data_IF_131724322779
#
_entry.id   IF_131724322779
#
_cell.length_a   1.000
_cell.length_b   1.000
_cell.length_c   1.000
_cell.angle_alpha   90.00
_cell.angle_beta   90.00
_cell.angle_gamma   90.00
#
_symmetry.space_group_name_H-M   'P 1'
#
loop_
_entity.id
_entity.type
_entity.pdbx_description
1 polymer ?
#
# COMPACT_ATOMS: atom_id res chain seq x y z
N UNK A 1 11.18 -20.46 7.59
CA UNK A 1 10.51 -20.54 7.97
C UNK A 1 10.06 -19.90 7.55
N UNK A 2 10.28 -19.94 7.91
CA UNK A 2 9.51 -19.54 7.65
C UNK A 2 8.73 -19.07 8.09
N UNK A 3 8.64 -19.74 8.91
CA UNK A 3 8.06 -19.13 8.57
C UNK A 3 7.35 -18.75 8.96
N UNK A 4 7.60 -19.32 9.21
CA UNK A 4 6.89 -18.64 9.50
C UNK A 4 6.00 -18.38 9.37
N UNK A 5 5.53 -18.13 10.00
CA UNK A 5 5.12 -18.10 9.78
C UNK A 5 4.50 -17.47 9.76
N UNK A 6 4.42 -16.77 9.98
CA UNK A 6 4.31 -16.72 9.42
C UNK A 6 4.04 -15.56 9.17
N UNK A 7 3.59 -15.42 9.31
CA UNK A 7 3.60 -14.58 8.91
C UNK A 7 3.69 -14.58 8.26
N UNK A 8 3.81 -14.50 8.41
CA UNK A 8 4.09 -14.20 8.26
C UNK A 8 4.28 -14.16 6.79
N UNK A 9 3.94 -14.42 7.04
CA UNK A 9 4.22 -14.08 6.43
C UNK A 9 4.57 -13.41 5.70
N UNK A 10 4.16 -13.68 6.05
CA UNK A 10 4.38 -13.38 5.39
C UNK A 10 4.91 -12.50 5.40
N UNK A 11 4.76 -12.09 5.05
CA UNK A 11 5.44 -11.33 5.44
C UNK A 11 6.25 -11.92 5.27
N UNK A 12 6.58 -11.94 4.65
CA UNK A 12 7.63 -12.07 3.83
C UNK A 12 7.74 -11.53 2.16
N UNK A 13 6.74 -10.89 1.95
CA UNK A 13 6.62 -10.04 0.83
C UNK A 13 7.27 -8.56 1.17
N UNK A 14 8.34 -8.06 0.87
CA UNK A 14 8.66 -6.66 1.61
C UNK A 14 8.00 -5.29 0.57
N UNK A 15 7.16 -5.94 -0.70
CA UNK A 15 6.98 -5.06 -1.51
C UNK A 15 5.32 -4.88 -1.43
N UNK A 16 4.67 -5.27 -0.16
CA UNK A 16 3.84 -5.28 0.14
C UNK A 16 3.92 -4.34 1.57
N UNK A 17 2.78 -3.45 1.54
CA UNK A 17 2.09 -2.28 2.13
C UNK A 17 0.48 -2.36 2.66
N UNK A 18 0.45 -2.80 4.07
CA UNK A 18 -0.71 -2.54 4.24
C UNK A 18 -1.40 -1.57 4.62
N UNK A 19 -2.40 -0.98 4.07
CA UNK A 19 -2.51 0.36 4.54
C UNK A 19 -3.68 0.19 5.69
N UNK A 20 -3.71 1.76 6.80
CA UNK A 20 -4.86 1.71 7.84
C UNK A 20 -5.49 2.57 6.79
N UNK A 21 -7.05 2.67 7.45
CA UNK A 21 -8.14 3.21 7.60
C UNK A 21 -7.86 4.51 8.14
N UNK A 22 -8.97 5.53 8.32
CA UNK A 22 -8.83 6.61 9.15
C UNK A 22 -9.32 5.84 10.66
N UNK A 23 -8.40 6.04 11.52
CA UNK A 23 -8.78 5.82 13.00
C UNK A 23 -9.88 6.86 13.61
N UNK A 24 -10.42 7.61 13.06
CA UNK A 24 -10.70 8.81 13.71
C UNK A 24 -10.00 9.21 15.05
N UNK A 25 -9.31 9.12 14.91
CA UNK A 25 -8.76 9.52 16.25
C UNK A 25 -8.25 10.78 15.72
N UNK A 26 -7.83 11.59 16.40
CA UNK A 26 -7.19 12.21 15.93
C UNK A 26 -6.16 12.54 15.05
N UNK A 27 -6.01 11.01 14.51
CA UNK A 27 -5.47 11.13 13.77
C UNK A 27 -5.53 12.33 12.58
N UNK A 28 -4.44 12.31 12.46
CA UNK A 28 -4.24 13.43 11.69
C UNK A 28 -3.96 12.08 10.12
N UNK A 29 -4.32 12.54 9.43
CA UNK A 29 -4.80 11.62 8.19
C UNK A 29 -3.94 12.23 7.12
N UNK A 30 -3.53 13.88 7.02
CA UNK A 30 -2.56 13.98 6.24
C UNK A 30 -1.31 13.42 6.65
N UNK A 31 -0.87 13.44 7.71
CA UNK A 31 0.38 13.00 8.28
C UNK A 31 0.46 11.26 7.67
N UNK A 32 -0.50 10.77 8.12
CA UNK A 32 -0.57 9.50 7.86
C UNK A 32 -0.20 8.88 6.12
N UNK A 33 -1.01 9.67 5.12
CA UNK A 33 -0.87 10.06 3.77
C UNK A 33 0.38 10.27 3.62
N UNK A 34 1.11 10.86 4.21
CA UNK A 34 2.48 11.78 3.77
C UNK A 34 3.68 10.69 4.09
N UNK A 35 3.52 9.91 5.41
CA UNK A 35 4.20 8.89 6.06
C UNK A 35 4.03 7.96 4.46
N UNK A 36 2.59 7.40 4.20
CA UNK A 36 2.21 6.35 3.63
C UNK A 36 3.62 6.48 2.07
N UNK A 37 2.87 7.72 1.43
CA UNK A 37 3.55 8.42 0.28
C UNK A 37 5.26 7.50 0.24
N UNK A 38 6.21 8.46 1.37
CA UNK A 38 7.37 8.36 1.72
C UNK A 38 7.74 6.67 1.76
N UNK A 39 7.00 5.87 2.28
CA UNK A 39 7.22 4.37 2.13
C UNK A 39 6.48 3.80 1.16
N UNK A 40 6.09 4.43 -0.18
CA UNK A 40 5.77 3.45 -1.40
C UNK A 40 6.66 4.14 -1.99
N UNK A 41 7.35 5.07 -1.75
CA UNK A 41 8.86 5.69 -2.57
C UNK A 41 9.44 4.78 -2.50
N UNK A 42 9.96 4.78 -1.18
CA UNK A 42 11.20 3.42 -0.62
C UNK A 42 11.00 2.18 -0.67
N UNK A 43 9.89 1.51 -1.02
CA UNK A 43 9.51 0.03 -1.56
C UNK A 43 10.00 -0.33 -2.89
N UNK A 44 9.77 1.08 -3.88
CA UNK A 44 9.60 1.38 -5.28
C UNK A 44 11.30 1.19 -5.68
N UNK A 45 12.12 2.08 -5.02
CA UNK A 45 13.12 1.99 -5.04
C UNK A 45 13.98 0.84 -4.95
N UNK A 46 13.51 0.22 -3.96
CA UNK A 46 14.34 -1.00 -3.59
C UNK A 46 14.01 -2.49 -4.08
N UNK A 47 12.28 -2.47 -4.78
CA UNK A 47 11.35 -3.25 -5.57
C UNK A 47 10.98 -3.41 -7.04
N UNK A 48 10.92 -2.20 -7.24
CA UNK A 48 10.58 -1.53 -8.21
C UNK A 48 8.89 -2.22 -8.40
N UNK A 49 8.51 -2.02 -7.38
CA UNK A 49 7.04 -2.72 -7.54
C UNK A 49 6.42 -2.60 -5.83
N UNK A 50 5.69 -1.87 -6.03
CA UNK A 50 4.31 -1.52 -4.25
C UNK A 50 3.58 -2.31 -4.73
N UNK A 51 3.03 -3.12 -3.63
CA UNK A 51 1.39 -3.36 -3.42
C UNK A 51 1.11 -2.86 -2.54
N UNK A 52 -0.15 -2.19 -2.50
CA UNK A 52 -1.08 -1.76 -1.82
C UNK A 52 -2.12 -2.41 -0.80
N UNK A 53 -2.08 -3.04 0.33
CA UNK A 53 -3.62 -4.11 0.29
C UNK A 53 -4.59 -2.93 1.17
N UNK A 54 -5.68 -2.93 0.83
CA UNK A 54 -6.53 -1.70 1.16
C UNK A 54 -7.81 -2.84 1.71
N UNK A 55 -8.29 -3.04 2.75
CA UNK A 55 -9.77 -3.50 3.16
C UNK A 55 -10.12 -2.03 3.56
N UNK A 56 -11.71 -1.72 2.85
CA UNK A 56 -12.44 -0.64 3.33
C UNK A 56 -12.30 1.03 2.93
N UNK A 57 -13.01 1.74 2.49
CA UNK A 57 -13.02 2.72 1.80
C UNK A 57 -12.08 3.67 2.61
N UNK A 58 -11.71 3.95 3.86
CA UNK A 58 -11.38 5.11 4.12
C UNK A 58 -9.60 4.57 4.22
N UNK A 59 -9.32 2.83 3.93
CA UNK A 59 -7.95 2.79 3.68
C UNK A 59 -7.45 2.84 2.28
N UNK A 60 -8.44 2.67 1.12
CA UNK A 60 -8.51 3.03 -0.53
C UNK A 60 -8.49 4.17 -0.61
N UNK A 61 -8.51 5.40 0.33
CA UNK A 61 -8.95 6.79 0.15
C UNK A 61 -7.42 6.96 0.66
N UNK A 62 -7.07 6.92 1.89
CA UNK A 62 -5.45 6.97 1.84
C UNK A 62 -4.86 6.33 0.90
N UNK A 63 -4.88 5.44 0.69
CA UNK A 63 -3.54 4.85 -0.51
C UNK A 63 -3.56 5.30 -1.53
N UNK A 64 -4.96 5.87 -2.11
CA UNK A 64 -4.62 6.86 -3.38
C UNK A 64 -4.24 7.64 -3.15
N UNK A 65 -4.29 8.92 -1.92
CA UNK A 65 -4.02 10.13 -1.74
C UNK A 65 -2.35 9.77 -1.51
N UNK A 66 -1.72 8.81 -1.31
CA UNK A 66 -0.65 8.89 -0.91
C UNK A 66 0.14 8.45 -1.79
N UNK A 67 -0.31 7.48 -3.03
CA UNK A 67 0.08 7.37 -4.27
C UNK A 67 0.45 8.31 -5.39
N UNK A 68 -1.05 9.43 -5.16
CA UNK A 68 -1.13 10.66 -5.59
C UNK A 68 0.78 11.25 -5.35
N UNK A 69 1.11 11.66 -4.16
CA UNK A 69 2.08 12.10 -3.88
C UNK A 69 3.33 11.48 -4.08
N UNK A 70 3.20 10.05 -4.19
CA UNK A 70 4.36 9.12 -4.43
C UNK A 70 4.68 9.38 -6.04
N UNK A 71 3.58 9.33 -6.78
CA UNK A 71 4.06 10.01 -8.43
C UNK A 71 4.27 11.08 -8.90
N UNK A 72 4.14 11.63 -7.86
CA UNK A 72 4.73 13.56 -8.42
C UNK A 72 6.12 13.47 -8.23
N UNK A 73 6.44 12.97 -6.56
CA UNK A 73 8.08 12.88 -6.20
C UNK A 73 8.80 11.55 -7.37
N UNK A 74 8.15 10.51 -7.82
CA UNK A 74 8.65 9.61 -8.80
C UNK A 74 9.05 10.85 -9.65
N UNK A 75 8.11 11.24 -10.29
CA UNK A 75 7.76 11.72 -11.58
C UNK A 75 9.53 12.67 -11.96
N UNK A 76 10.20 13.54 -10.55
CA UNK A 76 11.04 14.11 -10.91
C UNK A 76 12.03 13.21 -11.11
N UNK A 77 12.15 11.96 -10.74
CA UNK A 77 13.26 11.11 -10.86
C UNK A 77 13.00 10.16 -12.12
N UNK A 78 11.94 11.15 -13.44
CA UNK A 78 12.28 10.27 -14.47
C UNK A 78 11.03 8.99 -14.35
N UNK A 79 10.70 8.58 -13.38
CA UNK A 79 9.33 7.06 -13.22
C UNK A 79 7.60 7.88 -13.40
N UNK A 80 7.31 6.94 -13.72
CA UNK A 80 6.23 7.60 -14.37
C UNK A 80 5.13 6.63 -13.71
N UNK A 81 4.93 6.41 -12.26
CA UNK A 81 4.07 5.65 -11.84
C UNK A 81 2.76 5.33 -12.13
N UNK A 82 1.83 4.34 -11.95
CA UNK A 82 0.74 3.81 -12.16
C UNK A 82 0.26 2.78 -11.36
N UNK A 83 -0.93 2.74 -11.22
CA UNK A 83 -1.05 1.76 -10.72
C UNK A 83 -2.65 1.01 -11.18
N UNK A 84 -2.20 -0.77 -10.61
CA UNK A 84 -3.19 -1.79 -11.54
C UNK A 84 -3.82 -2.26 -10.47
N UNK A 85 -5.36 -1.87 -9.99
CA UNK A 85 -6.18 -2.35 -9.03
C UNK A 85 -6.64 -3.79 -9.38
N UNK A 86 -6.74 -4.49 -7.84
CA UNK A 86 -7.31 -5.98 -8.21
C UNK A 86 -7.92 -6.33 -6.68
N UNK A 87 -8.95 -6.48 -7.02
CA UNK A 87 -9.80 -7.65 -5.81
C UNK A 87 -8.74 -8.30 -5.30
N UNK A 88 -9.27 -8.39 -4.12
CA UNK A 88 -8.03 -9.67 -2.77
C UNK A 88 -8.80 -9.88 -2.16
N UNK A 89 -8.85 -11.47 -1.23
CA UNK A 89 -10.06 -11.73 -0.03
C UNK A 89 -8.59 -11.70 1.09
N UNK A 90 -8.86 -10.95 2.56
CA UNK A 90 -8.45 -11.20 3.47
C UNK A 90 -9.17 -11.24 4.68
N UNK A 91 -8.85 -12.63 5.47
CA UNK A 91 -9.57 -13.15 6.66
C UNK A 91 -9.02 -12.34 7.77
N UNK A 92 -9.62 -12.41 8.52
CA UNK A 92 -9.98 -11.27 9.47
C UNK A 92 -10.95 -11.86 11.02
N UNK A 93 -10.14 -12.58 11.42
CA UNK A 93 -11.35 -12.94 12.91
C UNK A 93 -11.62 -14.05 12.49
N UNK A 94 -11.52 -15.02 11.55
CA UNK A 94 -12.17 -15.78 10.87
C UNK A 94 -13.07 -15.92 10.21
N UNK A 95 -13.57 -14.22 9.92
CA UNK A 95 -14.13 -13.85 8.47
C UNK A 95 -13.58 -13.35 7.41
N UNK A 96 -13.92 -13.45 6.17
CA UNK A 96 -13.54 -13.38 4.93
C UNK A 96 -13.98 -12.29 4.20
N UNK A 97 -12.66 -10.98 3.97
CA UNK A 97 -13.16 -9.64 3.99
C UNK A 97 -12.66 -9.55 2.35
N UNK A 98 -13.39 -8.71 1.40
CA UNK A 98 -12.78 -8.30 0.00
C UNK A 98 -11.87 -7.20 0.33
N UNK A 99 -10.79 -7.61 -0.29
CA UNK A 99 -10.00 -5.98 -0.10
C UNK A 99 -9.56 -5.54 -1.82
N UNK A 100 -8.71 -4.94 -1.79
CA UNK A 100 -8.42 -4.48 -3.11
C UNK A 100 -6.77 -4.05 -2.59
N UNK A 101 -6.18 -4.80 -3.91
CA UNK A 101 -4.45 -4.49 -3.91
C UNK A 101 -4.46 -3.51 -4.86
N UNK A 102 -3.59 -2.30 -5.06
CA UNK A 102 -3.49 -1.36 -5.72
C UNK A 102 -1.67 -1.68 -5.87
N UNK A 103 -1.52 -2.32 -7.29
CA UNK A 103 -0.21 -2.30 -7.31
C UNK A 103 0.29 -1.20 -8.09
N UNK A 104 1.63 -1.02 -7.13
CA UNK A 104 2.27 0.51 -8.13
C UNK A 104 3.44 -0.21 -9.00
N UNK A 105 3.32 0.27 -10.36
CA UNK A 105 4.34 0.19 -11.52
C UNK A 105 4.98 1.30 -12.12
N UNK A 106 5.77 1.32 -12.78
CA UNK A 106 6.42 2.41 -13.58
C UNK A 106 6.00 2.11 -15.12
N UNK A 107 5.63 3.02 -15.55
CA UNK A 107 5.85 3.30 -16.85
C UNK A 107 6.39 3.20 -17.81
N UNK A 108 6.99 2.10 -18.65
CA UNK A 108 7.96 2.54 -19.20
C UNK A 108 8.10 3.01 -20.46
#
# INVERSE_FOLDING_TARGET
MTSDGNVKSNTTDESLLLVAGSKGSKGNDKDYVKKLSNAILQVFIKHAVVRLRCVGAASLNNAIKSFIIAKGEALKNGDNLLIDPSFTTVSFDGEEKTGIVLEVVSKE
#
